data_IF_819003502428
#
_entry.id   IF_819003502428
#
_cell.length_a   1.000
_cell.length_b   1.000
_cell.length_c   1.000
_cell.angle_alpha   90.00
_cell.angle_beta   90.00
_cell.angle_gamma   90.00
#
_symmetry.space_group_name_H-M   'P 1'
#
loop_
_entity.id
_entity.type
_entity.pdbx_description
1 polymer ?
#
# COMPACT_ATOMS: atom_id res chain seq x y z
N UNK A 1 7.91 19.75 -19.22
CA UNK A 1 7.46 20.57 -18.72
C UNK A 1 6.88 20.66 -17.75
N UNK A 2 7.44 21.57 -16.85
CA UNK A 2 7.17 21.27 -15.52
C UNK A 2 7.15 22.51 -14.39
N UNK A 3 5.70 22.42 -13.71
CA UNK A 3 5.50 23.36 -12.76
C UNK A 3 5.44 22.88 -11.35
N UNK A 4 5.51 23.76 -11.18
CA UNK A 4 5.05 23.84 -9.13
C UNK A 4 3.94 24.38 -8.87
N UNK A 5 3.14 23.71 -8.07
CA UNK A 5 1.70 24.20 -7.94
C UNK A 5 1.35 23.97 -6.35
N UNK A 6 1.37 24.75 -5.70
CA UNK A 6 1.24 25.60 -4.28
C UNK A 6 -0.32 25.72 -3.99
N UNK A 7 -0.91 24.16 -2.89
CA UNK A 7 -1.99 24.35 -2.59
C UNK A 7 -2.35 24.98 -1.59
N UNK A 8 -3.57 25.99 -1.53
CA UNK A 8 -3.97 27.18 -0.62
C UNK A 8 -5.36 26.91 -0.87
N UNK A 9 -5.81 25.59 -0.40
CA UNK A 9 -7.65 25.96 -0.07
C UNK A 9 -8.26 26.29 1.14
N UNK A 10 -7.13 26.68 1.95
CA UNK A 10 -7.88 27.37 3.38
C UNK A 10 -7.12 28.55 3.64
N UNK A 11 -5.87 29.00 2.34
CA UNK A 11 -5.99 30.36 2.90
C UNK A 11 -6.84 31.60 2.27
N UNK A 12 -6.53 32.61 2.88
CA UNK A 12 -7.44 34.17 1.88
C UNK A 12 -6.93 34.14 1.18
N UNK A 13 -8.17 35.04 0.22
CA UNK A 13 -6.91 35.46 -1.06
C UNK A 13 -5.97 36.75 -0.46
N UNK A 14 -6.16 37.63 0.12
CA UNK A 14 -5.01 38.34 0.47
C UNK A 14 -3.97 37.53 0.86
N UNK A 15 -3.59 36.44 1.76
CA UNK A 15 -3.27 35.67 1.42
C UNK A 15 -2.12 35.18 0.25
N UNK A 16 -2.96 34.57 -0.64
CA UNK A 16 -2.76 34.16 -2.30
C UNK A 16 -1.99 35.16 -2.61
N UNK A 17 -2.63 36.03 -2.55
CA UNK A 17 -1.94 37.49 -2.99
C UNK A 17 -0.45 37.91 -2.71
N UNK A 18 0.00 37.48 -1.36
CA UNK A 18 1.02 38.20 -0.52
C UNK A 18 2.28 36.68 -1.19
N UNK A 19 2.06 35.44 -1.14
CA UNK A 19 2.57 34.53 -1.28
C UNK A 19 2.84 34.35 -3.18
N UNK A 20 1.97 34.88 -3.70
CA UNK A 20 2.57 35.51 -5.28
C UNK A 20 3.11 36.44 -5.60
N UNK A 21 3.36 37.60 -4.60
CA UNK A 21 4.22 38.25 -4.54
C UNK A 21 5.37 37.93 -4.29
N UNK A 22 5.85 37.51 -2.91
CA UNK A 22 6.89 36.51 -2.55
C UNK A 22 7.66 35.93 -3.68
N UNK A 23 6.82 34.79 -3.84
CA UNK A 23 7.25 34.21 -4.97
C UNK A 23 7.68 35.01 -6.42
N UNK A 24 7.38 36.22 -6.80
CA UNK A 24 8.09 37.12 -8.09
C UNK A 24 9.23 37.65 -7.03
N UNK A 25 9.07 38.23 -5.91
CA UNK A 25 10.50 38.73 -5.54
C UNK A 25 11.51 37.67 -5.44
N UNK A 26 11.30 36.46 -5.44
CA UNK A 26 12.08 35.59 -5.65
C UNK A 26 12.89 35.31 -7.29
N UNK A 27 12.46 35.93 -7.99
CA UNK A 27 12.59 35.54 -9.44
C UNK A 27 11.45 34.93 -10.49
N UNK A 28 10.64 34.42 -9.86
CA UNK A 28 9.57 33.67 -10.45
C UNK A 28 8.65 34.73 -11.70
N UNK A 29 8.86 34.26 -12.88
CA UNK A 29 8.07 35.52 -13.39
C UNK A 29 6.84 34.84 -13.83
N UNK A 30 6.44 34.21 -14.63
CA UNK A 30 5.45 32.64 -15.20
C UNK A 30 4.59 32.19 -13.37
N UNK A 31 3.95 33.34 -12.40
CA UNK A 31 3.50 33.34 -11.35
C UNK A 31 1.96 33.75 -11.76
N UNK A 32 1.15 32.47 -11.79
CA UNK A 32 -0.23 32.25 -11.63
C UNK A 32 -0.80 31.96 -10.90
N UNK A 33 -2.62 33.06 -10.48
CA UNK A 33 -3.07 32.90 -9.07
C UNK A 33 -4.52 32.03 -9.83
N UNK A 34 -5.26 31.10 -8.95
CA UNK A 34 -6.00 30.64 -9.29
C UNK A 34 -6.60 30.73 -7.95
N UNK A 35 -7.66 30.15 -7.64
CA UNK A 35 -8.69 30.55 -6.17
C UNK A 35 -8.34 29.90 -5.12
N UNK A 36 -8.19 28.75 -5.80
CA UNK A 36 -7.21 27.48 -4.43
C UNK A 36 -5.89 27.27 -4.18
N UNK A 37 -5.03 27.73 -5.71
CA UNK A 37 -3.71 27.45 -5.65
C UNK A 37 -3.02 28.49 -6.52
N UNK A 38 -1.95 27.91 -6.51
CA UNK A 38 -0.60 29.29 -7.47
C UNK A 38 0.00 28.26 -8.28
N UNK A 39 0.12 28.08 -9.44
CA UNK A 39 1.33 28.06 -10.45
C UNK A 39 2.48 28.36 -10.55
N UNK A 40 3.77 28.00 -10.70
CA UNK A 40 4.72 28.57 -11.02
C UNK A 40 5.41 28.20 -12.41
N UNK A 41 4.93 28.50 -13.12
CA UNK A 41 5.48 27.98 -14.49
C UNK A 41 6.82 27.62 -15.11
N UNK A 42 7.69 28.86 -14.54
CA UNK A 42 9.19 28.71 -14.91
C UNK A 42 9.99 28.35 -13.84
N UNK A 43 9.22 28.40 -12.85
CA UNK A 43 9.99 26.68 -11.39
C UNK A 43 10.53 24.98 -11.90
N UNK A 44 11.16 24.61 -12.22
CA UNK A 44 11.33 23.42 -12.55
C UNK A 44 11.42 22.54 -11.66
N UNK A 45 11.37 21.21 -11.60
CA UNK A 45 11.12 19.91 -10.64
C UNK A 45 12.34 20.57 -9.69
N UNK A 46 13.88 20.95 -9.87
CA UNK A 46 14.76 20.95 -8.83
C UNK A 46 14.43 22.23 -8.37
N UNK A 47 13.44 23.08 -8.56
CA UNK A 47 13.30 24.31 -7.57
C UNK A 47 12.31 24.31 -6.86
N UNK A 48 11.66 22.71 -6.95
CA UNK A 48 10.14 22.25 -6.19
C UNK A 48 10.84 22.55 -4.18
N UNK A 49 11.67 21.80 -3.61
CA UNK A 49 11.98 22.13 -2.68
C UNK A 49 12.32 23.63 -2.02
N UNK A 50 12.69 24.42 -2.94
CA UNK A 50 13.49 25.59 -2.67
C UNK A 50 11.90 26.30 -2.28
N UNK A 51 11.12 26.19 -3.33
CA UNK A 51 9.77 26.75 -3.13
C UNK A 51 9.13 26.63 -1.76
N UNK A 52 8.57 25.24 -1.61
CA UNK A 52 8.55 24.69 -0.39
C UNK A 52 8.93 25.41 1.01
N UNK A 53 9.65 25.63 0.88
CA UNK A 53 11.00 25.89 1.92
C UNK A 53 10.17 26.74 2.12
N UNK A 54 10.26 27.97 1.08
CA UNK A 54 9.90 29.29 1.45
C UNK A 54 9.08 29.93 1.43
N UNK A 55 7.87 29.66 1.07
CA UNK A 55 6.40 28.97 1.35
C UNK A 55 6.11 28.81 2.69
N UNK A 56 6.28 27.64 3.18
CA UNK A 56 6.85 27.43 5.12
C UNK A 56 7.18 28.57 5.69
N UNK A 57 8.41 29.33 5.02
CA UNK A 57 8.56 30.47 5.89
C UNK A 57 8.02 32.02 5.58
N UNK A 58 7.68 32.08 4.34
CA UNK A 58 6.30 32.90 4.21
C UNK A 58 4.84 32.37 4.92
N UNK A 59 4.14 31.58 5.59
CA UNK A 59 3.32 31.04 6.39
C UNK A 59 3.47 31.14 7.74
N UNK A 60 4.76 30.57 7.92
CA UNK A 60 4.94 31.22 9.71
C UNK A 60 5.16 32.63 9.90
N UNK A 61 5.66 33.17 8.80
CA UNK A 61 5.50 35.24 8.71
C UNK A 61 4.35 35.56 8.99
N UNK A 62 3.39 34.86 7.93
CA UNK A 62 1.74 34.78 8.64
C UNK A 62 0.90 34.46 9.54
N UNK A 63 1.71 33.92 10.71
CA UNK A 63 1.16 33.15 11.54
C UNK A 63 0.63 32.35 11.16
N UNK A 64 1.09 31.26 10.90
CA UNK A 64 0.85 29.64 10.17
C UNK A 64 1.72 29.28 10.97
N UNK A 65 1.58 27.63 10.68
CA UNK A 65 2.59 26.93 11.44
C UNK A 65 3.41 25.94 10.77
N UNK A 66 3.93 26.52 9.20
CA UNK A 66 4.82 26.11 8.38
C UNK A 66 5.37 24.48 8.31
N UNK A 67 4.18 24.14 8.02
CA UNK A 67 4.40 21.96 8.70
C UNK A 67 5.15 21.80 7.24
N UNK A 68 5.50 20.55 7.61
CA UNK A 68 6.34 19.94 6.25
C UNK A 68 5.47 18.84 5.97
N UNK A 69 4.81 18.94 4.76
CA UNK A 69 3.45 17.96 4.15
C UNK A 69 4.24 16.58 4.71
N UNK A 70 3.76 15.46 5.29
CA UNK A 70 4.44 14.29 5.41
C UNK A 70 4.67 13.69 4.36
N UNK A 71 5.25 12.42 4.10
CA UNK A 71 5.59 11.69 2.72
C UNK A 71 4.69 10.75 3.32
N UNK A 72 4.11 10.23 2.08
CA UNK A 72 3.06 8.79 2.35
C UNK A 72 3.55 7.85 0.90
N UNK A 73 3.40 6.46 1.28
CA UNK A 73 3.30 5.47 0.69
C UNK A 73 2.29 5.07 0.67
N UNK A 74 1.71 4.57 -0.41
CA UNK A 74 0.60 3.93 -1.17
C UNK A 74 1.13 2.16 -1.61
N UNK A 75 0.28 1.35 -0.72
CA UNK A 75 0.38 0.20 -1.07
C UNK A 75 -1.24 -0.45 -2.07
N UNK A 76 -1.05 -1.32 -2.72
CA UNK A 76 -2.49 -2.56 -3.10
C UNK A 76 -2.79 -2.96 -2.24
N UNK A 77 -4.21 -3.32 -2.08
CA UNK A 77 -4.52 -4.03 -1.00
C UNK A 77 -5.01 -5.44 -1.65
N UNK A 78 -4.78 -6.23 -0.64
CA UNK A 78 -4.90 -7.59 -0.83
C UNK A 78 -6.33 -7.88 -1.57
N UNK A 79 -6.56 -8.86 -2.16
CA UNK A 79 -7.89 -9.58 -2.47
C UNK A 79 -8.14 -10.09 -1.53
N UNK A 80 -9.65 -10.28 -0.72
CA UNK A 80 -9.71 -11.24 0.00
C UNK A 80 -9.81 -12.91 -0.20
N UNK A 81 -9.74 -13.74 0.59
CA UNK A 81 -9.96 -15.06 0.00
C UNK A 81 -10.84 -15.50 -0.41
N UNK A 82 -11.89 -15.00 -0.17
CA UNK A 82 -13.20 -15.79 -1.19
C UNK A 82 -13.54 -14.72 -2.34
N UNK A 83 -12.62 -13.71 -2.76
CA UNK A 83 -12.70 -12.51 -3.90
C UNK A 83 -13.22 -11.80 -3.30
N UNK A 84 -12.90 -10.03 -4.41
CA UNK A 84 -13.33 -9.00 -3.34
C UNK A 84 -12.42 -8.02 -2.12
N UNK A 85 -12.95 -7.39 -1.42
CA UNK A 85 -12.54 -6.86 -0.40
C UNK A 85 -12.64 -8.03 0.74
N UNK A 86 -11.57 -8.07 1.56
CA UNK A 86 -11.37 -8.71 2.85
C UNK A 86 -12.05 -7.91 3.29
N UNK A 87 -13.05 -8.16 4.84
CA UNK A 87 -14.04 -7.99 5.61
C UNK A 87 -14.21 -8.53 7.05
N UNK A 88 -14.43 -7.86 7.89
CA UNK A 88 -14.61 -8.23 9.29
C UNK A 88 -15.99 -9.40 8.68
N UNK A 89 -16.85 -8.65 8.88
CA UNK A 89 -18.60 -8.59 9.03
C UNK A 89 -18.20 -10.31 7.66
N UNK A 90 -17.58 -10.42 6.61
CA UNK A 90 -17.35 -11.53 5.90
C UNK A 90 -16.52 -12.37 6.58
N UNK A 91 -16.26 -13.21 7.45
CA UNK A 91 -15.43 -14.24 8.16
C UNK A 91 -14.53 -14.39 7.17
N UNK A 92 -14.95 -15.56 6.34
CA UNK A 92 -14.31 -16.43 5.00
C UNK A 92 -13.30 -15.80 4.26
N UNK A 93 -13.47 -14.20 4.06
CA UNK A 93 -13.09 -13.13 3.30
C UNK A 93 -11.66 -12.84 3.73
N UNK A 94 -11.23 -13.13 5.20
CA UNK A 94 -9.87 -12.70 5.45
C UNK A 94 -9.52 -13.84 6.64
N UNK A 95 -8.40 -13.60 7.48
CA UNK A 95 -7.99 -13.94 8.17
C UNK A 95 -7.05 -13.65 9.62
N UNK A 96 -8.01 -13.38 10.52
CA UNK A 96 -7.65 -12.84 11.30
C UNK A 96 -6.48 -13.29 12.48
N UNK A 97 -5.56 -12.28 12.66
CA UNK A 97 -4.07 -12.92 13.63
C UNK A 97 -4.57 -13.10 14.94
N UNK A 98 -5.66 -13.38 15.25
CA UNK A 98 -5.65 -14.07 16.62
C UNK A 98 -7.04 -15.06 16.17
N UNK A 99 -7.02 -15.41 14.87
CA UNK A 99 -7.93 -16.97 14.49
C UNK A 99 -7.12 -17.85 14.86
N UNK A 100 -7.99 -19.17 14.98
CA UNK A 100 -6.82 -20.85 15.49
C UNK A 100 -5.94 -20.83 14.50
N UNK A 101 -4.87 -21.02 14.29
CA UNK A 101 -4.22 -21.54 12.98
C UNK A 101 -4.66 -22.68 12.14
N UNK A 102 -5.09 -23.10 12.52
CA UNK A 102 -5.78 -24.55 12.00
C UNK A 102 -7.04 -24.11 11.14
N UNK A 103 -8.33 -23.66 11.72
CA UNK A 103 -9.15 -22.90 11.21
C UNK A 103 -8.62 -22.21 9.81
N UNK A 104 -7.77 -21.11 10.18
CA UNK A 104 -6.99 -19.97 8.92
C UNK A 104 -6.19 -21.09 8.03
N UNK A 105 -5.69 -22.37 8.45
CA UNK A 105 -5.25 -22.83 7.18
C UNK A 105 -6.92 -23.63 6.80
N UNK A 106 -7.65 -24.32 6.77
CA UNK A 106 -8.56 -24.24 6.24
C UNK A 106 -9.31 -23.27 5.41
N UNK A 107 -9.27 -21.62 6.00
CA UNK A 107 -9.90 -20.93 5.01
C UNK A 107 -8.89 -20.46 4.07
N UNK A 108 -7.28 -20.95 3.84
CA UNK A 108 -6.38 -20.72 2.78
C UNK A 108 -6.80 -22.05 1.87
N UNK A 109 -7.09 -23.02 2.52
CA UNK A 109 -7.53 -24.70 1.60
C UNK A 109 -8.88 -24.10 0.86
N UNK A 110 -9.94 -23.19 1.11
CA UNK A 110 -10.66 -22.72 0.56
C UNK A 110 -10.97 -21.35 -0.59
N UNK A 111 -9.86 -21.03 -0.63
CA UNK A 111 -9.85 -19.66 -1.03
C UNK A 111 -9.91 -19.74 -2.72
N UNK A 112 -10.49 -18.49 -3.33
CA UNK A 112 -10.30 -18.46 -4.77
C UNK A 112 -9.34 -18.09 -5.19
N UNK A 113 -8.98 -19.13 -6.29
CA UNK A 113 -7.72 -19.28 -6.77
C UNK A 113 -7.90 -18.90 -8.89
N UNK A 114 -6.87 -18.63 -9.47
CA UNK A 114 -6.69 -18.58 -10.69
C UNK A 114 -6.87 -19.71 -11.22
N UNK A 115 -6.65 -21.20 -10.89
CA UNK A 115 -7.12 -21.55 -11.21
C UNK A 115 -7.82 -22.29 -12.63
N UNK A 116 -7.86 -23.11 -13.27
CA UNK A 116 -8.58 -24.13 -14.34
C UNK A 116 -10.14 -24.75 -13.57
N UNK A 117 -10.85 -25.27 -14.14
CA UNK A 117 -11.82 -25.92 -13.68
C UNK A 117 -11.34 -27.22 -13.69
N UNK A 118 -10.94 -27.80 -14.43
CA UNK A 118 -10.17 -29.38 -14.46
C UNK A 118 -8.80 -29.57 -14.58
N UNK A 119 -8.26 -30.60 -14.14
CA UNK A 119 -6.63 -30.79 -13.55
C UNK A 119 -6.21 -30.85 -15.12
N UNK A 120 -6.77 -31.31 -16.06
CA UNK A 120 -5.95 -31.34 -17.45
C UNK A 120 -6.67 -30.24 -18.08
N UNK A 121 -7.28 -29.11 -18.17
CA UNK A 121 -7.11 -27.74 -18.49
C UNK A 121 -5.80 -27.05 -17.59
N UNK A 122 -5.91 -27.14 -16.25
CA UNK A 122 -4.50 -26.49 -15.52
C UNK A 122 -2.97 -26.71 -16.10
N UNK A 123 -3.18 -28.30 -16.59
CA UNK A 123 -2.05 -28.64 -16.87
C UNK A 123 -1.95 -28.50 -18.54
N UNK A 124 -3.14 -28.33 -19.15
CA UNK A 124 -2.71 -27.58 -20.61
C UNK A 124 -2.45 -26.31 -20.55
N UNK A 125 -3.30 -25.50 -19.75
CA UNK A 125 -3.23 -24.18 -20.51
C UNK A 125 -2.81 -23.42 -19.08
N UNK A 126 -2.45 -23.28 -18.12
CA UNK A 126 -1.61 -22.69 -17.15
C UNK A 126 -2.73 -22.60 -16.35
N UNK A 127 -2.42 -21.83 -15.14
CA UNK A 127 -3.22 -20.58 -14.15
C UNK A 127 -3.15 -19.47 -14.39
N UNK A 128 -3.56 -18.55 -13.72
CA UNK A 128 -3.32 -17.69 -14.03
C UNK A 128 -3.37 -17.03 -12.49
N UNK A 129 -1.93 -16.60 -12.28
CA UNK A 129 -1.45 -16.25 -10.97
C UNK A 129 -1.94 -14.65 -10.25
N UNK A 130 -1.83 -13.93 -11.43
CA UNK A 130 -2.46 -12.77 -11.26
C UNK A 130 -3.86 -12.08 -10.75
N UNK A 131 -4.66 -13.63 -10.69
CA UNK A 131 -5.82 -13.68 -10.53
C UNK A 131 -6.23 -14.62 -9.61
N UNK A 132 -4.87 -14.94 -9.11
CA UNK A 132 -5.00 -15.98 -7.33
C UNK A 132 -4.85 -15.31 -6.28
N UNK A 133 -5.68 -15.53 -5.19
CA UNK A 133 -5.92 -14.81 -3.87
C UNK A 133 -4.63 -15.98 -3.17
N UNK A 134 -4.28 -17.58 -3.58
CA UNK A 134 -3.51 -18.20 -2.91
C UNK A 134 -1.99 -17.01 -2.96
N UNK A 135 -1.43 -17.64 -4.71
CA UNK A 135 -0.23 -16.43 -4.87
C UNK A 135 -0.20 -14.76 -4.06
N UNK A 136 -1.11 -14.12 -4.29
CA UNK A 136 -1.13 -13.33 -3.67
C UNK A 136 -0.73 -13.13 -1.80
N UNK A 137 -1.35 -13.77 -1.48
CA UNK A 137 -0.84 -14.48 0.31
C UNK A 137 0.55 -15.12 0.09
N UNK A 138 0.76 -15.52 -0.46
CA UNK A 138 2.26 -15.81 -0.63
C UNK A 138 3.26 -14.55 -0.81
N UNK A 139 2.75 -13.62 -1.80
CA UNK A 139 3.24 -12.80 -2.54
C UNK A 139 3.52 -11.90 -1.74
N UNK A 140 2.40 -11.59 -0.33
CA UNK A 140 2.40 -10.35 0.79
C UNK A 140 3.16 -10.91 1.66
N UNK A 141 2.80 -11.80 2.53
CA UNK A 141 3.12 -12.78 3.48
C UNK A 141 3.70 -13.83 3.92
N UNK A 142 3.69 -14.89 2.92
CA UNK A 142 4.27 -16.02 3.01
C UNK A 142 5.51 -16.78 2.41
N UNK A 143 6.05 -15.68 1.21
CA UNK A 143 7.35 -15.88 1.04
C UNK A 143 8.42 -13.96 1.29
N UNK A 144 9.60 -14.33 1.86
CA UNK A 144 10.28 -13.17 1.45
C UNK A 144 11.33 -13.67 0.06
N UNK A 145 11.09 -14.35 -0.39
CA UNK A 145 12.33 -15.02 -1.33
C UNK A 145 11.56 -14.86 -2.70
N UNK A 146 12.33 -13.53 -3.54
CA UNK A 146 11.62 -13.18 -4.89
C UNK A 146 12.05 -14.59 -5.74
N UNK A 147 12.74 -15.47 -5.81
CA UNK A 147 13.14 -16.47 -6.69
C UNK A 147 11.95 -17.53 -6.80
N UNK A 148 11.64 -18.30 -5.26
CA UNK A 148 10.32 -19.00 -5.32
C UNK A 148 9.25 -18.30 -5.53
N UNK A 149 8.99 -17.05 -5.41
CA UNK A 149 7.59 -16.10 -5.51
C UNK A 149 7.84 -16.52 -7.18
N UNK A 150 8.83 -16.22 -8.01
CA UNK A 150 9.09 -16.47 -9.30
C UNK A 150 8.64 -18.04 -10.13
N UNK A 151 9.03 -18.89 -9.23
CA UNK A 151 8.99 -20.26 -9.60
C UNK A 151 7.53 -20.49 -9.11
N UNK A 152 7.20 -20.16 -8.17
CA UNK A 152 5.92 -20.55 -8.08
C UNK A 152 4.72 -20.04 -9.10
N UNK A 153 5.22 -18.55 -9.66
CA UNK A 153 4.43 -18.02 -10.81
C UNK A 153 4.79 -18.57 -11.81
N UNK A 154 5.17 -18.78 -12.35
CA UNK A 154 5.83 -19.78 -13.45
C UNK A 154 5.96 -21.38 -13.59
N UNK A 155 5.79 -22.23 -12.70
CA UNK A 155 4.85 -23.18 -12.42
C UNK A 155 3.58 -23.32 -12.62
N UNK A 156 2.88 -22.14 -11.98
CA UNK A 156 1.64 -22.37 -12.28
C UNK A 156 1.14 -21.87 -13.24
N UNK A 157 1.78 -20.70 -14.24
CA UNK A 157 1.41 -20.28 -15.86
C UNK A 157 1.08 -21.45 -16.79
N UNK A 158 2.95 -22.15 -16.54
CA UNK A 158 3.42 -23.31 -16.72
C UNK A 158 1.71 -24.69 -17.21
N UNK A 159 1.61 -24.94 -16.03
CA UNK A 159 0.75 -25.62 -15.60
C UNK A 159 0.91 -26.95 -14.83
N UNK A 160 2.31 -26.82 -14.53
CA UNK A 160 3.45 -27.66 -13.55
C UNK A 160 2.71 -27.50 -12.39
N UNK A 161 2.64 -26.66 -11.42
CA UNK A 161 1.58 -26.28 -9.93
C UNK A 161 0.49 -26.29 -10.01
N UNK A 162 -0.51 -27.06 -9.10
CA UNK A 162 -1.60 -27.45 -9.55
C UNK A 162 -2.10 -26.91 -7.86
N UNK A 163 -2.77 -25.90 -8.09
CA UNK A 163 -4.02 -25.35 -7.19
C UNK A 163 -4.03 -25.90 -5.63
N UNK A 164 -4.40 -27.27 -5.30
CA UNK A 164 -4.34 -28.26 -4.78
C UNK A 164 -3.23 -28.16 -3.25
N UNK A 165 -1.48 -28.19 -4.51
CA UNK A 165 -0.99 -28.04 -3.52
C UNK A 165 -0.10 -27.33 -3.20
N UNK A 166 -0.40 -25.98 -3.90
CA UNK A 166 0.15 -24.59 -4.11
C UNK A 166 -0.94 -23.99 -2.27
N UNK A 167 -2.05 -24.47 -2.65
CA UNK A 167 -3.07 -23.97 -1.65
C UNK A 167 -2.60 -24.81 0.29
N UNK A 168 -2.04 -25.82 -0.12
CA UNK A 168 -1.95 -26.72 1.25
C UNK A 168 -0.41 -26.02 1.80
N UNK A 169 0.62 -26.01 0.84
CA UNK A 169 1.81 -24.99 0.91
C UNK A 169 1.57 -23.49 1.63
N UNK A 170 0.86 -22.77 0.94
CA UNK A 170 0.35 -21.58 2.00
C UNK A 170 -0.30 -21.93 3.29
N UNK A 171 -1.37 -22.80 3.26
CA UNK A 171 -1.88 -23.30 4.47
C UNK A 171 -0.91 -23.62 5.70
N UNK A 172 -0.05 -24.13 5.25
CA UNK A 172 1.18 -24.83 6.26
C UNK A 172 1.57 -23.40 7.08
N UNK A 173 2.30 -22.43 6.04
CA UNK A 173 2.94 -20.88 5.94
C UNK A 173 1.96 -20.50 6.95
N UNK A 174 0.55 -20.48 6.83
CA UNK A 174 -0.18 -19.17 7.36
C UNK A 174 -0.28 -20.18 9.05
N UNK A 175 -0.08 -21.31 9.14
CA UNK A 175 -0.32 -21.98 10.15
C UNK A 175 0.95 -21.74 11.08
N UNK A 176 1.89 -21.68 10.46
CA UNK A 176 3.34 -21.20 11.28
C UNK A 176 3.74 -20.02 11.42
N UNK A 177 3.25 -19.24 10.53
CA UNK A 177 3.29 -17.68 11.11
C UNK A 177 2.18 -17.27 12.09
N UNK A 178 0.89 -17.73 12.25
CA UNK A 178 -0.20 -17.24 13.08
C UNK A 178 0.38 -17.93 14.33
N UNK A 179 0.92 -19.42 14.44
CA UNK A 179 1.75 -19.71 15.83
C UNK A 179 2.42 -18.85 16.38
N UNK A 180 3.57 -18.66 15.27
CA UNK A 180 4.91 -17.03 15.56
C UNK A 180 4.25 -16.51 16.46
N UNK A 181 3.92 -15.43 15.51
CA UNK A 181 2.86 -14.37 15.86
C UNK A 181 2.16 -14.36 17.13
N UNK A 182 1.48 -15.20 17.41
CA UNK A 182 0.64 -15.39 18.95
C UNK A 182 1.10 -15.64 20.30
N UNK A 183 2.30 -15.85 19.63
CA UNK A 183 3.33 -16.79 20.66
C UNK A 183 4.17 -14.85 21.34
N UNK A 184 4.58 -13.92 20.13
CA UNK A 184 5.53 -12.91 20.20
C UNK A 184 4.36 -12.06 20.90
N UNK A 185 2.84 -11.87 20.30
CA UNK A 185 2.29 -11.31 20.90
C UNK A 185 1.59 -11.10 22.37
N UNK A 186 1.73 -12.22 22.92
CA UNK A 186 1.63 -12.66 24.37
C UNK A 186 3.06 -12.13 25.17
N UNK A 187 4.19 -11.92 24.44
CA UNK A 187 5.38 -10.99 24.66
C UNK A 187 5.26 -10.20 24.80
N UNK A 188 4.85 -9.47 23.56
CA UNK A 188 4.84 -8.06 23.75
C UNK A 188 3.64 -7.41 25.11
N UNK A 189 2.75 -8.18 25.27
CA UNK A 189 1.76 -7.77 26.21
C UNK A 189 2.16 -7.50 27.51
N UNK A 190 3.00 -7.94 27.57
CA UNK A 190 4.07 -7.69 28.81
C UNK A 190 4.96 -6.44 28.76
N UNK A 191 5.15 -5.80 27.74
CA UNK A 191 5.79 -4.58 26.98
C UNK A 191 4.60 -3.51 26.94
N UNK A 192 3.55 -3.51 26.97
CA UNK A 192 2.89 -2.95 26.84
C UNK A 192 2.76 -1.28 27.69
N UNK A 193 2.87 -1.30 29.05
CA UNK A 193 3.30 -0.46 29.91
C UNK A 193 4.19 0.32 29.27
N UNK A 194 5.25 -0.47 28.77
CA UNK A 194 6.61 0.66 28.78
C UNK A 194 6.24 1.48 27.41
N UNK A 195 4.73 1.55 26.74
CA UNK A 195 4.14 2.54 25.58
C UNK A 195 3.66 3.21 26.06
N UNK A 196 3.07 2.78 27.46
CA UNK A 196 1.81 3.89 27.74
C UNK A 196 0.40 3.16 27.64
N UNK A 197 0.43 1.88 27.19
CA UNK A 197 -0.57 1.27 26.83
C UNK A 197 -1.36 0.05 28.25
#
# INVERSE_FOLDING_TARGET
EGRVSLRGKAAGPDIIEAAAARLKEMGYKKVKRYEEHIDVFDAKAKDAGKVEEMMRVFEVEEGGYGFVPPASLYHRFMTGLTGGKMSSSRPESHIALTEDPEEAAKKVMRAVTGGRQSLAEQKKLGGEPERCTVYELMLFHLSEDESELQEIFEECKSGERMCGTCKKEAAERIRAFLIKHQREREIARERLPEYGL
#
